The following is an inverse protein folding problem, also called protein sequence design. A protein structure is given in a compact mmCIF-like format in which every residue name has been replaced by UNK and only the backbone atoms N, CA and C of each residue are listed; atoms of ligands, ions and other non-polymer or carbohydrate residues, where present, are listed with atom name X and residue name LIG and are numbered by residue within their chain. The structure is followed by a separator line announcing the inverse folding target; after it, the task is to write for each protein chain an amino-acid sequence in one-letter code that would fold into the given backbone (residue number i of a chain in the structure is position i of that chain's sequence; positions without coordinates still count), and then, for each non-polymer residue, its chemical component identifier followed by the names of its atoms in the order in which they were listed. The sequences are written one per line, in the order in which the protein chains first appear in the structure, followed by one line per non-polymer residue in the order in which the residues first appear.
data_IF_317934545396
#
_entry.id   IF_317934545396
#
_cell.length_a   1.000
_cell.length_b   1.000
_cell.length_c   1.000
_cell.angle_alpha   90.00
_cell.angle_beta   90.00
_cell.angle_gamma   90.00
#
_symmetry.space_group_name_H-M   'P 1'
#
loop_
_entity.id
_entity.type
_entity.pdbx_description
1 polymer ?
#
# COMPACT_ATOMS: atom_id res chain seq x y z
N UNK A 1 8.74 9.20 4.66
CA UNK A 1 7.22 9.04 4.54
C UNK A 1 6.74 8.04 4.73
N UNK A 2 6.46 7.39 6.04
CA UNK A 2 5.69 6.40 6.38
C UNK A 2 4.63 5.60 5.39
N UNK A 3 4.94 4.24 5.18
CA UNK A 3 3.99 3.63 4.00
C UNK A 3 2.43 3.01 5.10
N UNK A 4 1.56 3.16 3.59
CA UNK A 4 0.06 2.76 4.05
C UNK A 4 0.52 1.51 4.51
N UNK A 5 -0.54 1.49 6.27
CA UNK A 5 -0.55 0.67 6.79
C UNK A 5 -1.98 -0.67 6.38
N UNK A 6 -1.89 -1.78 6.81
CA UNK A 6 -3.54 -2.85 6.46
C UNK A 6 -3.43 -2.87 8.11
N UNK A 7 -5.08 -3.18 8.24
CA UNK A 7 -5.30 -3.49 9.40
C UNK A 7 -6.52 -4.16 9.14
N UNK A 8 -6.07 -5.26 9.50
CA UNK A 8 -7.36 -6.69 9.73
C UNK A 8 -7.81 -6.73 10.75
N UNK A 9 -9.49 -6.63 10.26
CA UNK A 9 -10.76 -7.02 11.28
C UNK A 9 -11.12 -7.93 10.93
N UNK A 10 -11.14 -8.69 12.20
CA UNK A 10 -11.66 -9.84 11.57
C UNK A 10 -12.95 -10.08 12.59
N UNK A 11 -14.11 -10.59 12.00
CA UNK A 11 -15.59 -10.77 12.26
C UNK A 11 -15.24 -12.38 13.89
N UNK A 12 -16.45 -12.35 15.00
CA UNK A 12 -16.00 -13.36 15.59
C UNK A 12 -17.00 -14.31 14.37
N UNK A 13 -16.51 -15.21 14.06
CA UNK A 13 -16.85 -16.36 12.83
C UNK A 13 -16.69 -17.37 13.95
N UNK A 14 -17.50 -18.14 14.41
CA UNK A 14 -17.69 -19.24 14.98
C UNK A 14 -17.22 -20.91 13.85
N UNK A 15 -17.86 -20.42 12.84
CA UNK A 15 -17.75 -21.63 12.41
C UNK A 15 -17.85 -21.20 10.59
N UNK A 16 -16.53 -20.82 9.78
CA UNK A 16 -16.15 -21.32 8.97
C UNK A 16 -15.99 -22.73 8.19
N UNK A 17 -17.27 -23.11 7.08
CA UNK A 17 -17.27 -23.85 6.23
C UNK A 17 -16.22 -23.02 5.03
N UNK A 18 -15.24 -23.87 4.62
CA UNK A 18 -15.02 -23.59 3.51
C UNK A 18 -15.15 -22.83 2.54
N UNK A 19 -16.50 -22.69 2.24
CA UNK A 19 -17.48 -22.54 1.01
C UNK A 19 -17.49 -21.30 1.29
N UNK A 20 -17.67 -19.80 1.27
CA UNK A 20 -18.11 -18.49 1.28
C UNK A 20 -17.71 -17.67 1.94
N UNK A 21 -16.31 -17.52 2.41
CA UNK A 21 -15.64 -16.35 3.26
C UNK A 21 -16.03 -15.07 2.24
N UNK A 22 -16.38 -14.29 2.84
CA UNK A 22 -16.41 -13.02 2.03
C UNK A 22 -15.25 -12.22 2.48
N UNK A 23 -14.67 -11.33 1.88
CA UNK A 23 -13.36 -10.02 2.34
C UNK A 23 -14.34 -8.88 1.71
N UNK A 24 -14.54 -7.57 2.44
CA UNK A 24 -14.34 -6.18 2.32
C UNK A 24 -12.99 -5.95 2.50
N UNK A 25 -13.24 -5.16 1.19
CA UNK A 25 -11.56 -4.21 1.50
C UNK A 25 -11.90 -3.55 1.46
N UNK A 26 -11.22 -2.12 2.47
CA UNK A 26 -11.64 -0.64 2.34
C UNK A 26 -10.43 0.12 2.49
N UNK A 27 -9.90 0.75 0.86
CA UNK A 27 -8.70 1.20 0.91
C UNK A 27 -8.57 2.47 0.93
N UNK A 28 -7.83 3.47 1.11
CA UNK A 28 -7.28 4.55 1.51
C UNK A 28 -8.80 5.38 2.25
N UNK A 29 -8.59 4.74 3.92
CA UNK A 29 -9.71 5.27 4.41
C UNK A 29 -9.03 6.78 5.14
N UNK A 30 -8.09 7.18 4.82
CA UNK A 30 -7.47 8.44 5.66
C UNK A 30 -7.44 9.29 4.33
N UNK A 31 -7.89 9.09 3.07
CA UNK A 31 -8.90 10.18 2.60
C UNK A 31 -10.16 10.22 2.46
N UNK A 32 -10.80 9.78 3.59
CA UNK A 32 -11.85 10.22 4.03
C UNK A 32 -12.01 11.79 4.55
N UNK A 33 -12.90 12.90 3.89
CA UNK A 33 -12.44 13.90 4.12
C UNK A 33 -13.04 14.03 5.79
N UNK A 34 -12.45 14.85 7.13
CA UNK A 34 -12.67 14.83 8.55
C UNK A 34 -12.45 14.07 8.89
N UNK A 35 -11.60 14.13 10.32
CA UNK A 35 -11.25 12.71 11.08
C UNK A 35 -12.53 12.07 11.75
N UNK A 36 -13.65 13.50 12.10
CA UNK A 36 -14.98 12.29 12.23
C UNK A 36 -15.35 11.23 11.52
N UNK A 37 -15.57 11.81 10.04
CA UNK A 37 -16.04 10.31 9.55
C UNK A 37 -14.88 8.99 8.79
N UNK A 38 -13.78 9.38 9.58
CA UNK A 38 -13.21 8.15 9.50
C UNK A 38 -13.15 7.30 11.03
N UNK A 39 -13.19 8.39 12.05
CA UNK A 39 -13.87 7.51 13.03
C UNK A 39 -15.52 6.57 12.77
N UNK A 40 -16.52 7.42 12.23
CA UNK A 40 -17.53 6.54 12.36
C UNK A 40 -17.56 5.66 11.33
N UNK A 41 -16.65 5.81 10.32
CA UNK A 41 -16.80 4.13 9.77
C UNK A 41 -15.61 3.38 10.33
N UNK A 42 -15.06 3.79 11.20
CA UNK A 42 -14.24 2.58 12.13
C UNK A 42 -15.19 2.24 13.33
N UNK A 43 -16.37 3.06 13.42
CA UNK A 43 -16.82 2.52 14.44
C UNK A 43 -18.01 1.81 14.36
N UNK A 44 -18.66 1.87 12.97
CA UNK A 44 -19.56 1.12 12.07
C UNK A 44 -18.71 -0.06 11.95
N UNK A 45 -17.40 -0.74 11.64
CA UNK A 45 -17.14 -1.75 11.24
C UNK A 45 -16.70 -2.55 12.73
N UNK A 46 -16.51 -1.72 13.20
CA UNK A 46 -16.60 -2.33 14.68
C UNK A 46 -17.37 -3.18 15.22
N UNK A 47 -18.59 -1.95 15.68
CA UNK A 47 -19.68 -2.81 15.93
C UNK A 47 -20.13 -4.16 15.21
N UNK A 48 -20.37 -3.65 13.65
CA UNK A 48 -20.59 -4.88 12.66
C UNK A 48 -20.07 -6.13 13.38
N UNK A 49 -18.31 -5.89 13.59
CA UNK A 49 -18.02 -7.31 13.84
C UNK A 49 -18.04 -7.74 14.75
N UNK A 50 -18.76 -7.34 15.71
CA UNK A 50 -18.92 -7.63 17.48
C UNK A 50 -20.41 -8.19 17.12
N UNK A 51 -21.27 -7.50 16.79
CA UNK A 51 -22.79 -7.51 17.22
C UNK A 51 -23.47 -8.72 16.30
N UNK A 52 -22.57 -8.85 14.81
CA UNK A 52 -23.13 -9.34 13.94
C UNK A 52 -22.20 -11.05 13.56
N UNK A 53 -22.74 -12.17 13.50
CA UNK A 53 -21.49 -13.52 12.69
C UNK A 53 -22.15 -13.38 11.70
N UNK A 54 -21.56 -12.29 10.72
CA UNK A 54 -21.39 -12.07 9.74
C UNK A 54 -20.06 -13.19 8.90
N UNK A 55 -19.79 -13.80 7.58
CA UNK A 55 -19.19 -14.62 6.76
C UNK A 55 -18.00 -14.15 6.24
N UNK A 56 -17.74 -12.52 6.84
CA UNK A 56 -17.04 -11.77 6.11
C UNK A 56 -15.73 -11.19 7.03
N UNK A 57 -14.54 -11.20 6.54
CA UNK A 57 -13.52 -10.51 6.74
C UNK A 57 -13.33 -8.86 6.48
N UNK A 58 -12.42 -8.24 7.35
CA UNK A 58 -12.72 -6.96 6.42
C UNK A 58 -10.95 -6.52 6.76
N UNK A 59 -10.55 -5.77 6.02
CA UNK A 59 -9.37 -5.59 5.48
C UNK A 59 -9.42 -3.84 5.28
N UNK A 60 -8.82 -2.77 5.93
CA UNK A 60 -8.47 -1.60 5.89
C UNK A 60 -7.11 -1.67 5.50
N UNK A 61 -7.32 -0.68 4.37
CA UNK A 61 -5.53 -0.41 4.05
C UNK A 61 -5.50 1.48 4.01
N UNK A 62 -4.82 1.83 4.72
CA UNK A 62 -5.06 3.42 5.16
C UNK A 62 -3.48 3.89 5.69
N UNK A 63 -2.92 5.15 5.65
CA UNK A 63 -1.75 5.64 6.33
C UNK A 63 -2.17 5.68 7.32
N UNK A 64 -1.40 5.16 8.79
CA UNK A 64 -0.97 5.73 10.22
C UNK A 64 -1.54 7.17 10.53
N UNK A 65 -2.64 7.35 10.01
CA UNK A 65 -2.74 9.17 10.66
C UNK A 65 -3.06 8.94 12.51
N UNK A 66 -3.01 9.91 13.26
CA UNK A 66 -3.10 9.77 14.45
C UNK A 66 -4.10 9.21 14.74
N UNK A 67 -5.60 9.81 14.27
CA UNK A 67 -7.02 9.40 14.68
C UNK A 67 -7.53 7.68 14.33
N UNK A 68 -6.91 7.72 13.23
CA UNK A 68 -6.89 6.27 12.26
C UNK A 68 -6.80 5.15 13.46
N UNK A 69 -5.08 5.83 13.75
CA UNK A 69 -4.12 4.76 14.85
C UNK A 69 -4.94 4.73 16.28
N UNK A 70 -5.63 5.95 16.82
CA UNK A 70 -6.41 5.87 18.30
C UNK A 70 -7.45 4.83 18.39
N UNK A 71 -7.89 5.18 16.79
CA UNK A 71 -9.14 4.37 16.98
C UNK A 71 -9.13 2.72 16.96
N UNK A 72 -8.27 2.37 16.71
CA UNK A 72 -7.66 1.06 16.59
C UNK A 72 -7.18 0.57 17.36
N UNK A 73 -6.05 1.43 18.60
CA UNK A 73 -5.38 0.95 19.83
C UNK A 73 -6.79 1.39 20.76
N UNK A 74 -8.30 1.35 20.70
CA UNK A 74 -9.64 1.37 21.46
C UNK A 74 -9.60 0.06 21.93
N UNK A 75 -10.51 0.18 22.52
CA UNK A 75 -11.01 -1.60 23.35
C UNK A 75 -11.70 -2.00 22.28
N UNK A 76 -12.72 -1.55 21.42
CA UNK A 76 -13.63 -1.70 20.00
C UNK A 76 -13.10 -2.75 19.37
N UNK A 77 -11.64 -2.36 19.48
CA UNK A 77 -10.58 -3.13 18.39
C UNK A 77 -9.49 -4.24 18.79
N UNK A 78 -9.18 -4.25 20.15
CA UNK A 78 -8.38 -4.88 20.77
C UNK A 78 -8.22 -6.15 20.45
N UNK A 79 -9.41 -6.77 20.50
CA UNK A 79 -9.22 -8.21 20.39
C UNK A 79 -10.25 -8.90 19.30
N UNK A 80 -10.18 -7.72 18.28
CA UNK A 80 -10.87 -8.39 16.42
C UNK A 80 -9.64 -7.65 15.74
N UNK A 81 -8.98 -6.99 16.22
CA UNK A 81 -8.15 -6.84 14.80
C UNK A 81 -6.82 -7.06 14.93
N UNK A 82 -6.12 -7.29 14.07
CA UNK A 82 -4.88 -7.44 13.83
C UNK A 82 -4.00 -6.42 12.82
N UNK A 83 -3.35 -5.51 13.74
CA UNK A 83 -2.51 -4.44 12.30
C UNK A 83 -1.37 -5.17 11.77
N UNK A 84 -1.03 -4.88 10.58
CA UNK A 84 -0.18 -5.79 9.83
C UNK A 84 0.75 -4.14 9.22
N UNK A 85 1.84 -4.04 9.99
CA UNK A 85 2.74 -2.71 9.02
C UNK A 85 3.33 -3.17 8.16
N UNK A 86 3.33 -2.48 7.22
CA UNK A 86 3.75 -2.41 5.99
C UNK A 86 5.38 -1.60 5.82
N UNK A 87 5.63 -1.19 6.97
CA UNK A 87 6.72 0.46 6.50
C UNK A 87 7.92 -0.61 7.50
N UNK A 88 7.68 -1.41 8.74
CA UNK A 88 9.20 -1.18 9.35
C UNK A 88 10.24 -2.21 9.25
N UNK A 89 10.11 -2.85 7.74
CA UNK A 89 11.10 -3.36 7.13
C UNK A 89 10.99 -3.39 5.46
N UNK A 90 10.70 -2.38 5.17
CA UNK A 90 10.05 -2.14 3.84
C UNK A 90 11.02 -1.81 2.87
N UNK A 91 12.39 -2.04 2.22
CA UNK A 91 13.36 -1.70 1.64
C UNK A 91 12.78 -1.35 0.53
N UNK A 92 11.57 -0.18 0.25
CA UNK A 92 11.08 0.39 -1.03
C UNK A 92 12.00 1.02 -1.95
N UNK A 93 13.43 1.75 -1.50
CA UNK A 93 14.38 2.34 -2.38
C UNK A 93 15.05 0.95 -3.42
N UNK A 94 14.88 0.16 -2.53
CA UNK A 94 15.45 -1.64 -3.50
C UNK A 94 14.98 -1.72 -4.48
N UNK A 95 13.54 -1.96 -3.60
CA UNK A 95 12.35 -2.38 -5.16
C UNK A 95 11.94 -1.38 -5.89
N UNK A 96 12.16 0.09 -5.79
CA UNK A 96 12.11 1.48 -6.81
C UNK A 96 13.06 1.09 -7.89
N UNK A 97 14.68 0.85 -7.15
CA UNK A 97 15.41 0.29 -7.75
C UNK A 97 15.57 -0.69 -8.92
N UNK A 98 15.08 -1.65 -8.46
CA UNK A 98 14.92 -2.61 -9.47
C UNK A 98 14.07 -2.70 -10.38
N UNK A 99 12.75 -1.81 -10.05
CA UNK A 99 12.08 -1.43 -10.98
C UNK A 99 12.26 -0.39 -11.95
N UNK A 100 13.11 0.07 -11.74
CA UNK A 100 13.93 1.78 -12.82
C UNK A 100 14.95 1.04 -13.39
N UNK A 101 15.66 0.34 -13.31
CA UNK A 101 16.62 -0.68 -13.89
C UNK A 101 15.80 -1.21 -14.76
N UNK A 102 15.23 -2.10 -14.75
CA UNK A 102 14.30 -2.98 -15.61
C UNK A 102 13.51 -2.34 -16.43
N UNK A 103 12.72 -1.02 -15.93
CA UNK A 103 12.52 -0.29 -17.28
C UNK A 103 12.70 0.57 -17.91
N UNK A 104 14.23 1.12 -17.90
CA UNK A 104 15.20 1.50 -18.42
C UNK A 104 15.17 0.49 -19.45
N UNK A 105 15.36 -0.25 -18.78
CA UNK A 105 16.00 -1.75 -19.89
C UNK A 105 15.10 -2.25 -21.11
N UNK A 106 13.69 -2.13 -20.77
CA UNK A 106 12.65 -2.53 -21.48
C UNK A 106 12.69 -1.18 -22.48
N UNK A 107 12.48 -0.06 -21.96
CA UNK A 107 12.70 1.09 -22.96
C UNK A 107 13.83 1.26 -23.90
N UNK A 108 14.94 0.57 -23.64
CA UNK A 108 16.19 0.86 -24.32
C UNK A 108 15.99 -0.83 -25.54
N UNK A 109 15.15 -1.45 -24.86
CA UNK A 109 14.77 -2.85 -26.25
C UNK A 109 13.65 -2.44 -27.01
N UNK A 110 12.54 -2.02 -26.44
CA UNK A 110 11.69 -1.40 -27.63
C UNK A 110 12.17 -0.38 -28.51
N UNK A 111 13.52 0.74 -27.88
CA UNK A 111 13.55 1.86 -28.84
C UNK A 111 14.93 1.50 -29.37
N UNK A 112 15.49 0.25 -29.49
CA UNK A 112 16.40 0.08 -29.55
C UNK A 112 17.69 0.31 -31.48
N UNK A 113 16.88 0.21 -32.10
CA UNK A 113 17.03 1.57 -33.58
C UNK A 113 17.45 2.52 -33.11
N UNK A 114 16.64 3.13 -32.29
CA UNK A 114 16.53 5.19 -32.57
C UNK A 114 17.43 5.41 -30.85
N UNK A 115 17.69 4.40 -30.10
CA UNK A 115 18.67 4.38 -29.31
C UNK A 115 20.11 4.05 -29.48
N UNK A 116 20.49 3.40 -30.69
CA UNK A 116 21.69 2.62 -30.79
C UNK A 116 23.23 3.11 -30.32
N UNK A 117 23.06 4.73 -30.73
CA UNK A 117 24.08 5.74 -30.41
C UNK A 117 24.56 5.96 -29.05
N UNK A 118 23.07 5.92 -28.14
CA UNK A 118 23.43 5.74 -26.39
C UNK A 118 24.37 5.09 -26.00
N UNK A 119 25.53 5.48 -25.54
CA UNK A 119 26.61 4.94 -24.80
C UNK A 119 26.11 4.16 -23.27
N UNK A 120 26.81 3.08 -23.13
CA UNK A 120 26.13 2.03 -21.82
C UNK A 120 26.85 1.78 -20.84
N UNK A 121 26.43 1.98 -19.68
CA UNK A 121 24.94 1.67 -19.49
C UNK A 121 24.26 2.62 -19.00
N UNK A 122 23.03 2.91 -19.49
CA UNK A 122 21.72 3.98 -20.09
C UNK A 122 20.78 3.82 -18.96
N UNK A 123 19.86 4.15 -17.91
CA UNK A 123 20.87 5.36 -17.95
C UNK A 123 22.38 4.85 -16.46
N UNK A 124 22.76 5.55 -16.30
CA UNK A 124 24.31 5.39 -15.26
C UNK A 124 23.66 5.07 -13.75
N UNK A 125 24.66 4.44 -13.40
CA UNK A 125 23.84 3.63 -11.84
C UNK A 125 23.76 4.96 -10.76
N UNK A 126 24.24 6.40 -11.08
CA UNK A 126 24.44 7.55 -10.49
C UNK A 126 22.87 8.13 -10.76
N UNK A 127 22.61 8.35 -12.41
CA UNK A 127 21.62 8.72 -12.52
C UNK A 127 19.73 7.71 -11.69
N UNK A 128 20.39 6.50 -11.59
CA UNK A 128 19.41 5.19 -11.29
C UNK A 128 19.02 5.51 -9.87
N UNK A 129 20.30 5.99 -9.05
CA UNK A 129 20.47 5.97 -7.10
C UNK A 129 19.07 7.60 -7.10
N UNK A 130 19.96 8.81 -8.09
CA UNK A 130 19.45 9.48 -7.83
C UNK A 130 18.20 9.97 -8.20
N UNK A 131 17.48 8.97 -9.01
CA UNK A 131 15.69 8.72 -9.12
C UNK A 131 15.09 7.82 -8.06
N UNK A 132 16.05 6.64 -7.26
CA UNK A 132 15.62 6.23 -6.08
C UNK A 132 14.85 7.05 -5.30
N UNK A 133 16.01 8.19 -5.01
CA UNK A 133 16.36 8.88 -3.69
C UNK A 133 14.45 10.24 -4.00
N UNK A 134 15.12 10.21 -5.12
CA UNK A 134 13.79 11.33 -5.57
C UNK A 134 12.19 11.07 -5.49
N UNK A 135 12.22 9.48 -5.65
CA UNK A 135 10.80 8.87 -5.36
C UNK A 135 10.32 8.59 -4.32
N UNK A 136 11.48 8.90 -3.09
CA UNK A 136 11.34 8.91 -1.48
C UNK A 136 10.47 7.57 -1.25
N UNK A 137 10.69 6.61 -1.71
CA UNK A 137 10.06 5.53 -1.54
C UNK A 137 8.32 5.23 -2.31
N UNK A 138 8.20 5.99 -3.33
CA UNK A 138 6.91 6.09 -3.73
C UNK A 138 7.21 5.89 -5.53
N UNK A 139 6.49 4.33 -5.64
CA UNK A 139 6.62 4.10 -7.22
C UNK A 139 6.13 4.98 -8.16
N UNK A 140 4.86 5.62 -7.87
CA UNK A 140 4.51 6.52 -9.02
C UNK A 140 5.31 7.32 -9.20
N UNK A 141 6.14 7.88 -9.06
CA UNK A 141 7.53 8.85 -9.30
C UNK A 141 7.80 8.18 -10.04
N UNK A 142 8.44 7.30 -9.99
CA UNK A 142 9.07 6.11 -10.59
C UNK A 142 8.81 5.88 -12.13
N UNK A 143 7.59 5.37 -12.13
CA UNK A 143 6.66 4.84 -13.50
C UNK A 143 6.04 6.01 -13.92
N UNK A 144 6.02 7.25 -13.40
CA UNK A 144 6.38 8.39 -14.10
C UNK A 144 7.24 8.82 -14.73
N UNK A 145 8.35 8.58 -14.15
CA UNK A 145 9.80 8.92 -15.16
C UNK A 145 9.97 8.08 -16.06
N UNK A 146 9.67 7.01 -16.03
CA UNK A 146 9.64 5.81 -17.22
C UNK A 146 8.53 6.34 -18.72
N UNK A 147 7.63 6.40 -17.84
CA UNK A 147 6.19 6.69 -18.89
C UNK A 147 6.85 8.01 -19.39
N UNK A 148 7.68 9.32 -19.08
CA UNK A 148 8.05 10.25 -19.75
C UNK A 148 9.39 9.84 -20.38
N UNK A 149 10.29 8.89 -20.12
CA UNK A 149 11.14 8.73 -20.91
C UNK A 149 11.29 7.54 -22.01
N UNK A 150 9.95 7.19 -21.80
CA UNK A 150 9.43 5.84 -23.40
C UNK A 150 8.72 6.89 -24.17
#
# INVERSE_FOLDING_TARGET
MSGLNQYCVRTQTRHLSSEGARILIIDGLDECSHSHNQQRVLSILAEMAQKYDLPIRILVCSRPEPRIKECFDGLKFRNICRWISLDSTYEASRDIRVFLEDGFKDILTRHSLSMGHIRRPWPTSKQIEYLVQKSSGQFIYASTVLKYMD
#
